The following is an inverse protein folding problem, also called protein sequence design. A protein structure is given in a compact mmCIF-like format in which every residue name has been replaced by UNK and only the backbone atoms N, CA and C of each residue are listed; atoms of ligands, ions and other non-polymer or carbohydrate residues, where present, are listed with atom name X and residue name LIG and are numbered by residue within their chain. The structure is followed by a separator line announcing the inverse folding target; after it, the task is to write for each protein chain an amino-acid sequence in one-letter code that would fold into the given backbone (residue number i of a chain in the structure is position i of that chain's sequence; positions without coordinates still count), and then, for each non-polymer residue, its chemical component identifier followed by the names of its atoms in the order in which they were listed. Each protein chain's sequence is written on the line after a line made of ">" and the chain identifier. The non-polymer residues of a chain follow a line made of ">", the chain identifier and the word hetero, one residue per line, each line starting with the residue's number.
data_IF_935686656617
#
_entry.id   IF_935686656617
#
_cell.length_a   1.000
_cell.length_b   1.000
_cell.length_c   1.000
_cell.angle_alpha   90.00
_cell.angle_beta   90.00
_cell.angle_gamma   90.00
#
_symmetry.space_group_name_H-M   'P 1'
#
loop_
_entity.id
_entity.type
_entity.pdbx_description
1 polymer ?
#
# COMPACT_ATOMS: atom_id res chain seq x y z
N UNK A 1 -44.32 -44.93 15.56
CA UNK A 1 -44.39 -44.10 16.69
C UNK A 1 -43.12 -44.82 17.40
N UNK A 2 -41.53 -43.89 16.64
CA UNK A 2 -40.64 -44.35 17.31
C UNK A 2 -39.89 -43.25 17.96
N UNK A 3 -39.50 -42.87 19.35
CA UNK A 3 -38.94 -41.84 19.82
C UNK A 3 -37.79 -41.74 19.15
N UNK A 4 -37.46 -40.10 19.26
CA UNK A 4 -36.52 -39.40 18.51
C UNK A 4 -35.44 -39.59 20.24
N UNK A 5 -34.55 -40.21 20.59
CA UNK A 5 -33.23 -39.95 21.55
C UNK A 5 -32.62 -38.93 21.61
N UNK A 6 -32.95 -38.23 21.78
CA UNK A 6 -32.06 -36.99 21.96
C UNK A 6 -30.40 -37.56 22.90
N UNK A 7 -29.56 -37.03 22.93
CA UNK A 7 -28.05 -37.27 22.85
C UNK A 7 -27.76 -36.72 24.46
N UNK A 8 -27.47 -37.16 24.77
CA UNK A 8 -27.21 -36.66 26.36
C UNK A 8 -25.92 -35.39 26.48
N UNK A 9 -26.71 -34.24 26.75
CA UNK A 9 -25.42 -33.17 26.82
C UNK A 9 -24.09 -33.64 26.96
N UNK A 10 -23.71 -34.23 27.84
CA UNK A 10 -21.89 -34.55 27.72
C UNK A 10 -21.59 -34.74 26.05
N UNK A 11 -22.04 -35.18 25.17
CA UNK A 11 -21.45 -35.21 23.45
C UNK A 11 -21.74 -33.77 22.85
N UNK A 12 -21.96 -32.83 23.61
CA UNK A 12 -22.06 -31.74 22.93
C UNK A 12 -20.39 -30.88 22.99
N UNK A 13 -20.28 -30.97 24.52
CA UNK A 13 -18.99 -30.57 25.53
C UNK A 13 -17.76 -30.93 24.68
N UNK A 14 -17.94 -32.38 23.94
CA UNK A 14 -16.41 -33.55 23.64
C UNK A 14 -16.50 -32.89 22.09
N UNK A 15 -17.17 -32.20 21.57
CA UNK A 15 -17.31 -31.39 19.94
C UNK A 15 -16.65 -30.20 20.59
N UNK A 16 -16.98 -29.29 21.01
CA UNK A 16 -16.74 -28.02 21.31
C UNK A 16 -14.61 -28.18 21.86
N UNK A 17 -14.28 -29.80 22.53
CA UNK A 17 -13.36 -29.96 22.73
C UNK A 17 -12.36 -30.53 21.75
N UNK A 18 -12.37 -30.60 20.73
CA UNK A 18 -11.48 -30.66 19.57
C UNK A 18 -11.08 -29.27 18.85
N UNK A 19 -10.87 -28.03 19.26
CA UNK A 19 -10.37 -27.35 18.59
C UNK A 19 -8.99 -27.40 19.27
N UNK A 20 -7.87 -27.81 18.99
CA UNK A 20 -6.24 -27.91 20.11
C UNK A 20 -6.20 -26.50 19.93
N UNK A 21 -5.39 -26.11 20.80
CA UNK A 21 -4.92 -24.61 20.78
C UNK A 21 -4.47 -24.16 19.93
N UNK A 22 -5.75 -23.16 19.63
CA UNK A 22 -5.17 -22.18 18.36
C UNK A 22 -3.62 -22.11 18.74
N UNK A 23 -2.94 -22.23 17.81
CA UNK A 23 -1.48 -22.14 17.53
C UNK A 23 -1.10 -20.93 18.01
N UNK A 24 -0.31 -20.33 19.40
CA UNK A 24 -0.23 -19.93 19.76
C UNK A 24 0.66 -18.04 18.79
N UNK A 25 -0.74 -17.36 19.33
CA UNK A 25 -0.20 -16.92 17.98
C UNK A 25 0.43 -15.35 18.07
N UNK A 26 1.39 -15.23 19.05
CA UNK A 26 2.47 -14.42 19.59
C UNK A 26 4.06 -14.44 18.85
N UNK A 27 3.88 -15.41 18.24
CA UNK A 27 5.58 -15.91 17.30
C UNK A 27 5.31 -16.45 15.71
N UNK A 28 4.44 -15.83 15.11
CA UNK A 28 4.21 -15.78 13.41
C UNK A 28 4.81 -14.19 13.33
N UNK A 29 5.26 -14.35 12.43
CA UNK A 29 5.74 -13.09 11.68
C UNK A 29 4.64 -12.52 10.95
N UNK A 30 2.94 -12.16 11.26
CA UNK A 30 1.51 -11.92 11.25
C UNK A 30 1.42 -11.50 12.75
N UNK A 31 0.26 -10.45 12.26
CA UNK A 31 -0.27 -9.56 10.95
C UNK A 31 1.51 -8.43 10.28
N UNK A 32 1.29 -8.74 9.00
CA UNK A 32 2.00 -7.63 8.41
C UNK A 32 1.77 -6.32 9.24
N UNK A 33 2.95 -5.27 9.24
CA UNK A 33 2.40 -4.09 10.04
C UNK A 33 1.99 -2.83 9.37
N UNK A 34 0.82 -2.76 9.51
CA UNK A 34 0.13 -1.48 9.08
C UNK A 34 -0.06 -0.10 9.94
N UNK A 35 0.10 0.50 8.99
CA UNK A 35 -0.29 2.13 9.46
C UNK A 35 -1.27 2.77 8.72
N UNK A 36 -2.21 3.83 9.25
CA UNK A 36 -3.32 4.46 8.85
C UNK A 36 -3.56 5.35 9.69
N UNK A 37 -3.74 6.64 8.32
CA UNK A 37 -4.07 7.86 8.75
C UNK A 37 -5.13 8.64 7.79
N UNK A 38 -5.53 9.16 8.55
CA UNK A 38 -6.44 10.07 8.06
C UNK A 38 -6.84 11.50 8.16
N UNK A 39 -7.09 12.58 7.08
CA UNK A 39 -6.95 14.23 7.29
C UNK A 39 -8.30 14.00 5.95
N UNK A 40 -8.84 15.81 6.25
CA UNK A 40 -9.66 16.74 5.53
C UNK A 40 -9.01 17.22 4.88
N UNK A 41 -9.03 16.91 3.17
CA UNK A 41 -7.91 17.37 2.22
C UNK A 41 -8.70 18.03 1.32
N UNK A 42 -8.96 19.16 0.76
CA UNK A 42 -9.87 19.79 -0.32
C UNK A 42 -11.59 19.90 0.05
N UNK A 43 -11.82 19.80 1.77
CA UNK A 43 -13.31 19.55 2.11
C UNK A 43 -13.45 17.98 2.29
N UNK A 44 -12.77 16.96 1.52
CA UNK A 44 -13.04 15.81 1.24
C UNK A 44 -12.19 14.81 2.53
N UNK A 45 -13.05 13.88 3.13
CA UNK A 45 -12.12 12.80 3.97
C UNK A 45 -11.08 11.93 3.25
N UNK A 46 -9.80 12.03 3.23
CA UNK A 46 -9.12 11.32 2.47
C UNK A 46 -8.03 10.19 3.76
N UNK A 47 -8.34 9.12 3.33
CA UNK A 47 -7.91 7.66 4.28
C UNK A 47 -6.55 7.31 3.40
N UNK A 48 -5.50 6.84 4.04
CA UNK A 48 -4.17 6.47 3.69
C UNK A 48 -4.03 5.26 4.61
N UNK A 49 -3.54 4.13 3.98
CA UNK A 49 -3.25 3.19 4.77
C UNK A 49 -1.66 2.25 4.33
N UNK A 50 -1.50 2.04 4.69
CA UNK A 50 0.42 1.86 4.25
C UNK A 50 0.36 0.01 5.24
N UNK A 51 0.81 -0.78 4.22
CA UNK A 51 1.11 -2.46 4.81
C UNK A 51 2.34 -3.04 3.92
N UNK A 52 2.71 -3.28 5.05
CA UNK A 52 4.20 -3.53 4.83
C UNK A 52 4.61 -5.21 4.92
N UNK A 53 4.46 -5.87 3.68
CA UNK A 53 4.68 -7.26 3.36
C UNK A 53 6.59 -7.38 3.37
N UNK A 54 6.32 -8.63 3.08
CA UNK A 54 8.19 -9.32 2.81
C UNK A 54 8.73 -9.05 1.79
N UNK A 55 7.82 -8.60 0.81
CA UNK A 55 8.21 -8.87 -0.88
C UNK A 55 7.72 -6.89 -1.31
N UNK A 56 6.71 -6.44 -0.72
CA UNK A 56 6.37 -5.06 -1.20
C UNK A 56 5.64 -4.16 -0.17
N UNK A 57 5.46 -2.94 -0.57
CA UNK A 57 4.52 -2.50 0.15
C UNK A 57 3.59 -1.79 -0.45
N UNK A 58 1.99 -1.83 -0.04
CA UNK A 58 1.35 -1.53 -0.53
C UNK A 58 0.67 -0.03 0.34
N UNK A 59 0.51 0.70 -0.69
CA UNK A 59 -0.19 1.67 0.03
C UNK A 59 -1.41 2.31 -0.79
N UNK A 60 -2.55 2.73 0.20
CA UNK A 60 -3.43 2.88 -0.49
C UNK A 60 -4.25 4.31 -0.04
N UNK A 61 -4.78 5.05 -0.95
CA UNK A 61 -5.64 6.68 -0.67
C UNK A 61 -6.58 6.65 -0.88
N UNK A 62 -7.46 6.59 -0.26
CA UNK A 62 -8.69 6.85 -0.65
C UNK A 62 -9.83 7.76 -0.34
N UNK A 63 -10.45 8.59 -1.19
CA UNK A 63 -11.70 9.24 -0.52
C UNK A 63 -12.62 8.91 -0.91
N UNK A 64 -14.23 8.97 0.17
CA UNK A 64 -14.94 8.49 -0.28
C UNK A 64 -15.03 6.84 -0.34
N UNK A 65 -14.21 6.40 0.26
CA UNK A 65 -14.63 4.85 0.10
C UNK A 65 -13.79 4.34 -1.34
N UNK A 66 -13.15 5.15 -1.99
CA UNK A 66 -12.96 4.33 -3.87
C UNK A 66 -11.27 4.17 -3.76
N UNK A 67 -11.41 3.23 -4.59
CA UNK A 67 -10.00 2.77 -4.76
C UNK A 67 -10.40 2.47 -6.30
N UNK A 68 -10.10 3.42 -7.29
CA UNK A 68 -9.91 3.43 -8.56
C UNK A 68 -8.93 3.03 -9.50
N UNK A 69 -7.76 3.81 -9.24
CA UNK A 69 -6.76 2.74 -10.18
C UNK A 69 -5.08 2.50 -9.10
N UNK A 70 -4.74 1.86 -9.68
CA UNK A 70 -3.93 1.03 -9.03
C UNK A 70 -2.32 0.90 -9.61
N UNK A 71 -1.86 1.00 -9.55
CA UNK A 71 0.17 1.46 -9.95
C UNK A 71 0.97 0.17 -9.24
N UNK A 72 1.92 -0.20 -9.68
CA UNK A 72 3.36 -0.54 -9.28
C UNK A 72 4.50 0.56 -9.74
N UNK A 73 5.11 0.38 -8.31
CA UNK A 73 6.72 1.03 -9.01
C UNK A 73 7.93 0.00 -8.24
N UNK A 74 8.67 -0.56 -9.10
CA UNK A 74 10.06 -1.10 -8.56
C UNK A 74 11.19 -0.44 -8.33
N UNK A 75 10.63 -0.28 -6.92
CA UNK A 75 12.24 0.44 -5.73
C UNK A 75 13.49 0.44 -6.43
N UNK A 76 13.91 -1.11 -6.69
CA UNK A 76 15.16 -1.28 -7.62
C UNK A 76 15.21 -1.94 -8.85
N UNK A 77 16.13 -0.86 -9.84
CA UNK A 77 16.35 -0.74 -11.00
C UNK A 77 16.84 -2.57 -11.24
N UNK A 78 15.59 -3.60 -11.74
CA UNK A 78 16.34 -5.19 -12.00
C UNK A 78 16.28 -5.02 -13.61
N UNK A 79 16.19 -3.95 -14.57
CA UNK A 79 16.50 -3.83 -16.17
C UNK A 79 17.43 -5.01 -16.41
N UNK A 80 17.54 -5.77 -17.33
CA UNK A 80 18.68 -6.12 -17.69
C UNK A 80 19.07 -5.80 -18.68
N UNK A 81 19.99 -4.77 -18.54
CA UNK A 81 20.42 -4.15 -19.93
C UNK A 81 20.75 -2.61 -19.55
N UNK A 82 20.24 -2.43 -18.28
CA UNK A 82 20.45 -1.03 -17.32
C UNK A 82 21.45 -1.35 -16.58
N UNK A 83 21.74 -2.33 -16.11
CA UNK A 83 22.92 -2.85 -15.19
C UNK A 83 24.33 -2.07 -15.17
N UNK A 84 24.68 -0.86 -14.37
CA UNK A 84 26.12 -0.22 -14.73
C UNK A 84 25.54 1.40 -14.69
N UNK A 85 24.20 1.85 -15.41
CA UNK A 85 24.04 3.26 -15.83
C UNK A 85 23.50 3.65 -14.70
N UNK A 86 22.85 3.40 -13.74
CA UNK A 86 21.95 4.51 -13.17
C UNK A 86 22.39 3.23 -11.11
N UNK A 87 23.29 3.31 -10.84
CA UNK A 87 23.83 3.22 -9.39
C UNK A 87 23.14 4.09 -9.04
N UNK A 88 22.57 3.79 -8.14
CA UNK A 88 21.92 5.43 -6.98
C UNK A 88 23.22 6.62 -6.95
N UNK A 89 22.84 7.51 -7.56
CA UNK A 89 23.66 8.79 -7.37
C UNK A 89 23.85 9.37 -6.01
N UNK A 90 25.28 9.61 -5.40
CA UNK A 90 25.04 9.72 -4.15
C UNK A 90 24.27 11.05 -3.97
N UNK A 91 22.98 10.80 -2.86
CA UNK A 91 22.34 11.74 -2.13
C UNK A 91 23.04 13.30 -2.15
N UNK A 92 24.26 13.48 -2.51
CA UNK A 92 24.73 15.10 -2.67
C UNK A 92 24.95 15.60 -3.76
N UNK A 93 24.28 14.77 -5.01
CA UNK A 93 24.44 15.45 -6.32
C UNK A 93 23.34 15.87 -7.59
N UNK A 94 22.06 15.66 -6.98
CA UNK A 94 20.83 16.23 -7.14
C UNK A 94 19.61 16.20 -6.97
N UNK A 95 19.63 16.93 -5.89
CA UNK A 95 18.40 16.52 -4.42
C UNK A 95 17.65 17.28 -5.25
N UNK A 96 17.27 17.65 -6.29
CA UNK A 96 15.60 18.23 -6.71
C UNK A 96 14.64 17.95 -8.07
N UNK A 97 15.39 16.35 -8.44
CA UNK A 97 14.68 16.40 -9.52
C UNK A 97 14.14 14.83 -8.83
N UNK A 98 13.07 14.70 -9.33
CA UNK A 98 12.30 12.87 -9.01
C UNK A 98 13.41 12.36 -10.02
N UNK A 99 13.70 11.14 -8.99
CA UNK A 99 14.22 9.78 -9.35
C UNK A 99 13.98 9.32 -10.49
N UNK A 100 15.01 9.46 -12.10
CA UNK A 100 14.79 9.10 -13.11
C UNK A 100 14.58 8.10 -13.27
N UNK A 101 14.65 6.49 -12.18
CA UNK A 101 14.43 5.55 -12.90
C UNK A 101 13.08 5.06 -11.91
N UNK A 102 12.44 5.58 -11.21
CA UNK A 102 11.53 4.99 -10.42
C UNK A 102 10.04 5.45 -11.70
N UNK A 103 9.62 4.47 -12.80
CA UNK A 103 8.69 4.30 -13.03
C UNK A 103 7.39 3.71 -12.81
N UNK A 104 6.58 4.31 -13.09
CA UNK A 104 5.56 3.52 -12.46
C UNK A 104 4.15 2.71 -13.34
N UNK A 105 4.10 1.73 -13.26
CA UNK A 105 2.83 0.84 -14.05
C UNK A 105 1.80 0.83 -13.82
N UNK A 106 0.58 1.36 -14.69
CA UNK A 106 -0.38 0.83 -13.78
C UNK A 106 -1.17 -0.29 -14.17
N UNK A 107 -1.48 -0.98 -13.04
CA UNK A 107 -2.83 -2.81 -13.05
C UNK A 107 -3.58 -2.24 -13.90
N UNK A 108 -4.50 -1.64 -13.01
CA UNK A 108 -5.98 -1.22 -13.06
C UNK A 108 -6.57 0.01 -12.93
N UNK A 109 -7.34 0.22 -14.14
CA UNK A 109 -8.26 1.64 -13.73
C UNK A 109 -7.71 2.48 -14.24
N UNK A 110 -6.73 2.59 -14.82
CA UNK A 110 -6.22 3.81 -15.79
C UNK A 110 -7.03 4.02 -16.75
N UNK A 111 -7.92 4.77 -16.61
CA UNK A 111 -9.07 5.33 -17.76
C UNK A 111 -8.83 6.91 -18.02
N UNK A 112 -8.25 6.90 -19.48
CA UNK A 112 -7.66 7.89 -19.72
C UNK A 112 -6.47 8.51 -19.50
N UNK A 113 -5.55 9.44 -20.34
CA UNK A 113 -4.45 10.04 -20.05
C UNK A 113 -4.61 11.16 -18.94
N UNK A 114 -5.45 11.64 -18.55
CA UNK A 114 -5.23 12.32 -17.30
C UNK A 114 -5.26 11.60 -16.76
N UNK A 115 -6.10 10.85 -16.05
CA UNK A 115 -5.96 9.73 -14.64
C UNK A 115 -5.17 9.17 -14.49
N UNK A 116 -4.70 8.21 -15.96
CA UNK A 116 -2.88 7.98 -15.90
C UNK A 116 -1.91 8.72 -15.37
N UNK A 117 -1.81 10.38 -15.88
CA UNK A 117 -0.80 11.32 -15.61
C UNK A 117 -0.47 11.54 -13.96
N UNK A 118 -2.28 11.79 -13.53
CA UNK A 118 -2.52 11.95 -12.00
C UNK A 118 -1.82 10.91 -11.25
N UNK A 119 -2.10 9.22 -11.45
CA UNK A 119 -1.73 8.35 -10.96
C UNK A 119 -0.01 8.24 -10.94
N UNK A 120 0.01 8.41 -12.13
CA UNK A 120 1.90 8.40 -12.14
C UNK A 120 2.83 9.14 -11.15
N UNK A 121 2.14 10.83 -11.21
CA UNK A 121 2.52 11.54 -10.89
C UNK A 121 2.39 10.95 -9.19
N UNK A 122 1.87 10.82 -8.52
CA UNK A 122 1.18 10.60 -6.69
C UNK A 122 2.36 8.81 -6.79
N UNK A 123 2.44 8.22 -7.14
CA UNK A 123 3.18 6.90 -7.13
C UNK A 123 4.62 6.86 -7.47
N UNK A 124 5.38 8.03 -8.17
CA UNK A 124 6.45 8.41 -8.57
C UNK A 124 6.98 9.04 -7.28
N UNK A 125 6.33 9.97 -6.90
CA UNK A 125 6.59 11.20 -5.87
C UNK A 125 6.28 10.08 -4.38
N UNK A 126 5.32 8.99 -3.93
CA UNK A 126 5.37 7.93 -2.95
C UNK A 126 6.94 7.49 -3.28
N UNK A 127 7.02 6.92 -4.25
CA UNK A 127 8.41 5.82 -4.42
C UNK A 127 9.20 6.87 -3.82
N UNK A 128 9.62 7.93 -5.06
CA UNK A 128 10.54 8.88 -4.26
C UNK A 128 10.98 9.16 -2.64
N UNK A 129 9.61 9.14 -1.98
CA UNK A 129 9.79 9.57 -0.45
C UNK A 129 10.32 8.42 0.33
N UNK A 130 9.67 6.74 -0.45
CA UNK A 130 10.33 6.13 0.64
C UNK A 130 11.90 5.87 -0.23
N UNK A 131 12.61 5.97 -1.05
CA UNK A 131 13.66 5.63 -1.37
C UNK A 131 14.54 7.06 -0.67
N UNK A 132 14.35 7.92 -0.38
CA UNK A 132 14.76 9.36 0.49
C UNK A 132 14.87 9.01 1.58
N UNK A 133 13.81 8.25 2.31
CA UNK A 133 14.01 7.99 3.75
C UNK A 133 14.18 6.27 4.17
N UNK A 134 14.17 5.79 3.06
CA UNK A 134 14.98 4.34 3.24
C UNK A 134 15.58 4.30 1.81
N UNK A 135 17.03 4.45 2.12
CA UNK A 135 17.80 4.27 0.69
C UNK A 135 18.19 2.91 0.47
N UNK A 136 17.86 1.43 1.67
CA UNK A 136 17.87 0.49 1.44
C UNK A 136 16.80 -0.59 0.90
N UNK A 137 15.66 0.77 0.77
CA UNK A 137 14.43 -0.24 0.30
C UNK A 137 14.51 -0.72 -1.09
N UNK A 138 14.20 -1.70 -1.77
CA UNK A 138 13.92 -2.67 -2.71
C UNK A 138 13.16 -3.03 -3.06
N UNK A 139 11.77 -3.27 -2.56
CA UNK A 139 10.74 -4.25 -2.34
C UNK A 139 9.85 -3.16 -3.45
N UNK A 140 9.43 -3.76 -3.63
CA UNK A 140 8.17 -3.47 -4.99
C UNK A 140 6.80 -2.49 -4.52
N UNK A 141 6.99 -1.31 -4.68
CA UNK A 141 5.63 -0.39 -4.23
C UNK A 141 4.62 -0.85 -4.92
N UNK A 142 3.55 -0.64 -4.11
CA UNK A 142 2.07 -1.49 -4.90
C UNK A 142 1.08 0.06 -4.23
N UNK A 143 0.46 0.91 -5.19
CA UNK A 143 -0.35 2.09 -4.55
C UNK A 143 -1.55 2.22 -5.58
N UNK A 144 -2.48 1.82 -4.42
CA UNK A 144 -4.15 1.91 -4.69
C UNK A 144 -4.58 3.28 -4.43
N UNK A 145 -4.75 4.19 -5.61
CA UNK A 145 -5.40 5.11 -6.14
C UNK A 145 -6.96 5.46 -5.94
N UNK A 146 -8.02 6.36 -4.88
CA UNK A 146 -8.86 7.08 -5.46
C UNK A 146 -9.39 8.28 -5.22
N UNK A 147 -8.14 9.26 -5.82
CA UNK A 147 -8.60 10.33 -5.77
C UNK A 147 -9.87 10.95 -6.85
N UNK A 148 -10.56 11.79 -6.36
CA UNK A 148 -11.13 12.61 -7.67
C UNK A 148 -10.61 13.56 -7.93
N UNK A 149 -11.35 13.59 -9.55
CA UNK A 149 -10.00 14.20 -10.65
C UNK A 149 -10.37 15.62 -10.45
N UNK A 150 -11.58 16.14 -9.78
CA UNK A 150 -12.51 17.72 -9.39
C UNK A 150 -11.56 17.68 -8.41
N UNK A 151 -10.19 17.30 -7.70
CA UNK A 151 -9.93 17.70 -6.67
C UNK A 151 -8.82 17.51 -6.41
N UNK A 152 -7.62 18.02 -7.80
CA UNK A 152 -6.63 18.05 -7.95
C UNK A 152 -5.98 19.40 -7.84
N UNK A 153 -5.73 19.87 -6.78
CA UNK A 153 -5.52 21.05 -6.47
C UNK A 153 -4.06 20.86 -5.81
N UNK A 154 -2.82 21.92 -5.80
CA UNK A 154 -1.40 21.46 -5.35
C UNK A 154 -1.57 21.28 -3.61
N UNK A 155 -2.10 21.54 -3.22
CA UNK A 155 -2.45 21.67 -2.01
C UNK A 155 -2.81 20.40 -1.29
N UNK A 156 -3.77 19.95 -1.72
CA UNK A 156 -4.47 18.40 -1.76
C UNK A 156 -2.95 17.96 -1.95
N UNK A 157 -2.53 17.84 -2.89
CA UNK A 157 -1.45 16.70 -3.63
C UNK A 157 -0.34 16.55 -2.25
N UNK A 158 -0.32 18.03 -1.38
CA UNK A 158 1.12 18.08 -0.63
C UNK A 158 0.27 17.31 0.24
N UNK A 159 -0.87 17.91 0.92
CA UNK A 159 -1.30 17.17 1.70
C UNK A 159 -1.31 15.49 2.08
N UNK A 160 -1.92 15.19 0.78
CA UNK A 160 -1.82 13.64 0.52
C UNK A 160 -0.25 13.28 0.81
N UNK A 161 0.61 13.38 0.23
CA UNK A 161 2.09 12.94 0.12
C UNK A 161 2.13 13.32 1.81
N UNK A 162 1.85 14.47 2.70
CA UNK A 162 2.29 14.56 3.81
C UNK A 162 1.92 13.17 4.86
N UNK A 163 0.28 12.87 4.59
CA UNK A 163 -0.19 11.89 4.84
C UNK A 163 -0.06 10.61 5.31
N UNK A 164 0.91 10.44 3.96
CA UNK A 164 1.34 8.96 3.35
C UNK A 164 2.62 8.86 4.34
N UNK A 165 3.56 10.46 4.00
CA UNK A 165 4.92 9.91 5.18
C UNK A 165 4.68 9.52 6.53
N UNK A 166 3.51 9.35 7.10
CA UNK A 166 2.95 9.59 8.45
C UNK A 166 2.90 8.04 8.69
N UNK A 167 2.30 7.65 7.55
CA UNK A 167 2.01 6.02 6.96
C UNK A 167 3.25 5.24 6.97
N UNK A 168 4.27 5.76 6.83
CA UNK A 168 5.65 4.91 6.24
C UNK A 168 7.05 4.94 7.07
#
# INVERSE_FOLDING_TARGET
>A
MSAILIPPNDQLEAMTKSAGPLPDQTGLPFPASVKQASAVLGGVLTDVMSVSFSDKILVTISQNGKLGQWLHVPLENTNPGTDGSHSHSDPSEDGLLPLPNLTATSVLGARGTHRETIGQLYTCQIASLIVTKNPIERRLLVVGLGIEESELDRDIFFGVIDLVLKCI
#
